data_IF_595159973843
#
_entry.id   IF_595159973843
#
_cell.length_a   1.000
_cell.length_b   1.000
_cell.length_c   1.000
_cell.angle_alpha   90.00
_cell.angle_beta   90.00
_cell.angle_gamma   90.00
#
_symmetry.space_group_name_H-M   'P 1'
#
loop_
_entity.id
_entity.type
_entity.pdbx_description
1 polymer ?
#
# COMPACT_ATOMS: atom_id res chain seq x y z
N UNK A 1 14.85 21.28 -0.77
CA UNK A 1 13.50 20.66 -0.32
C UNK A 1 13.93 18.85 -0.18
N UNK A 2 14.00 18.44 1.09
CA UNK A 2 13.87 17.15 0.46
C UNK A 2 12.85 16.54 -0.05
N UNK A 3 12.78 15.98 -1.62
CA UNK A 3 12.51 15.73 -2.20
C UNK A 3 11.54 14.30 -1.86
N UNK A 4 12.11 13.53 -1.26
CA UNK A 4 12.74 11.98 -1.19
C UNK A 4 13.16 11.32 -2.49
N UNK A 5 13.41 10.00 -1.78
CA UNK A 5 13.45 8.69 -2.75
C UNK A 5 12.01 8.56 -3.34
N UNK A 6 12.20 8.89 -4.56
CA UNK A 6 10.93 8.38 -5.45
C UNK A 6 10.36 7.58 -5.63
N UNK A 7 10.67 6.82 -4.34
CA UNK A 7 9.69 5.62 -4.62
C UNK A 7 9.81 3.96 -5.62
N UNK A 8 9.67 3.28 -5.56
CA UNK A 8 9.49 2.28 -6.87
C UNK A 8 9.06 3.15 -7.81
N UNK A 9 9.59 3.08 -8.79
CA UNK A 9 9.28 3.92 -10.10
C UNK A 9 9.45 2.73 -11.46
N UNK A 10 9.83 1.67 -11.19
CA UNK A 10 10.19 0.22 -12.22
C UNK A 10 9.98 -0.84 -11.18
N UNK A 11 9.07 -1.74 -11.64
CA UNK A 11 8.84 -2.83 -11.21
C UNK A 11 10.14 -3.96 -10.58
N UNK A 12 11.46 -3.64 -11.67
CA UNK A 12 12.98 -4.28 -11.25
C UNK A 12 13.36 -3.85 -9.65
N UNK A 13 12.99 -2.34 -9.01
CA UNK A 13 13.67 -1.98 -8.33
C UNK A 13 12.74 -2.79 -6.80
N UNK A 14 11.49 -3.59 -7.08
CA UNK A 14 10.86 -3.91 -6.19
C UNK A 14 11.43 -5.02 -5.50
N UNK A 15 11.28 -5.17 -4.11
CA UNK A 15 12.05 -6.12 -3.13
C UNK A 15 10.82 -5.97 -2.05
N UNK A 16 10.73 -7.44 -1.96
CA UNK A 16 9.68 -7.52 -0.01
C UNK A 16 10.61 -7.13 0.76
N UNK A 17 10.06 -6.97 1.82
CA UNK A 17 10.83 -7.46 3.03
C UNK A 17 10.44 -8.91 3.43
N UNK A 18 11.79 -9.43 3.70
CA UNK A 18 11.97 -10.68 3.87
C UNK A 18 10.87 -11.36 5.38
N UNK A 19 10.07 -12.05 4.93
CA UNK A 19 8.37 -12.50 5.56
C UNK A 19 7.61 -12.04 5.44
N UNK A 20 7.31 -11.40 4.19
CA UNK A 20 6.71 -9.97 4.11
C UNK A 20 4.85 -11.36 3.88
N UNK A 21 5.38 -12.26 2.78
CA UNK A 21 4.20 -12.60 2.18
C UNK A 21 3.61 -13.92 3.58
N UNK A 22 4.53 -14.49 4.13
CA UNK A 22 4.76 -15.12 5.24
C UNK A 22 3.42 -14.72 6.65
N UNK A 23 3.80 -13.32 6.65
CA UNK A 23 3.61 -12.33 7.25
C UNK A 23 1.71 -12.38 7.05
N UNK A 24 1.45 -12.19 5.65
CA UNK A 24 0.06 -11.87 5.02
C UNK A 24 -0.62 -12.84 5.36
N UNK A 25 -0.33 -14.47 4.80
CA UNK A 25 -0.61 -15.33 4.62
C UNK A 25 -1.14 -15.68 6.18
N UNK A 26 -0.32 -15.24 6.96
CA UNK A 26 -0.73 -15.70 8.54
C UNK A 26 -1.89 -14.82 9.11
N UNK A 27 -2.19 -13.76 8.28
CA UNK A 27 -3.00 -12.88 8.32
C UNK A 27 -4.51 -13.22 8.11
N UNK A 28 -4.33 -13.58 6.87
CA UNK A 28 -5.39 -14.03 5.97
C UNK A 28 -5.88 -15.24 6.53
N UNK A 29 -5.37 -16.23 6.80
CA UNK A 29 -5.15 -17.62 7.40
C UNK A 29 -6.43 -17.06 8.91
N UNK A 30 -5.96 -16.52 9.53
CA UNK A 30 -7.32 -15.88 10.95
C UNK A 30 -8.65 -14.87 10.18
N UNK A 31 -8.57 -15.24 8.92
CA UNK A 31 -9.90 -14.56 8.53
C UNK A 31 -9.88 -13.04 8.42
N UNK A 32 -9.19 -12.00 8.34
CA UNK A 32 -8.70 -11.26 8.00
C UNK A 32 -8.33 -10.62 7.01
N UNK A 33 -9.43 -9.50 6.27
CA UNK A 33 -9.06 -8.92 5.34
C UNK A 33 -7.70 -7.84 5.46
N UNK A 34 -7.11 -8.00 3.80
CA UNK A 34 -5.67 -7.04 3.57
C UNK A 34 -5.91 -6.39 2.70
N UNK A 35 -5.34 -4.83 2.73
CA UNK A 35 -5.58 -3.94 2.30
C UNK A 35 -3.69 -3.19 2.23
N UNK A 36 -3.18 -2.92 0.90
CA UNK A 36 -2.14 -1.99 1.07
C UNK A 36 -2.83 -0.53 0.99
N UNK A 37 -2.27 0.06 1.75
CA UNK A 37 -2.40 1.69 1.97
C UNK A 37 -1.57 2.76 1.64
N UNK A 38 -1.20 2.93 0.41
CA UNK A 38 0.27 3.68 0.16
C UNK A 38 0.22 5.26 -0.62
N UNK A 39 1.51 6.08 -0.02
CA UNK A 39 2.00 7.18 -1.16
C UNK A 39 2.77 7.03 -2.20
N UNK A 40 1.96 6.90 -3.60
CA UNK A 40 2.59 6.92 -4.58
C UNK A 40 2.87 8.38 -5.21
N UNK A 41 3.21 9.06 -4.52
CA UNK A 41 3.56 10.55 -5.27
C UNK A 41 4.25 10.69 -6.81
N UNK A 42 5.19 9.54 -7.32
CA UNK A 42 5.23 9.60 -8.23
C UNK A 42 5.15 9.57 -9.83
N UNK A 43 3.37 9.18 -9.55
CA UNK A 43 2.41 9.76 -10.61
C UNK A 43 2.25 10.80 -10.42
N UNK A 44 2.34 11.70 -9.50
CA UNK A 44 1.78 13.04 -9.00
C UNK A 44 3.01 14.03 -9.79
N UNK A 45 3.95 13.35 -9.52
CA UNK A 45 5.44 13.82 -10.53
C UNK A 45 5.08 13.99 -11.59
N UNK A 46 4.76 13.21 -12.44
CA UNK A 46 4.92 12.48 -13.50
C UNK A 46 6.29 11.81 -13.92
N UNK A 47 6.61 10.90 -13.38
CA UNK A 47 7.88 9.88 -13.08
C UNK A 47 7.11 8.74 -13.56
N UNK A 48 6.10 7.94 -13.74
CA UNK A 48 5.34 6.95 -14.44
C UNK A 48 3.83 7.64 -14.17
N UNK A 49 2.81 6.44 -15.19
CA UNK A 49 1.77 6.63 -14.97
C UNK A 49 0.99 6.11 -13.93
N UNK A 50 -0.26 5.92 -13.85
CA UNK A 50 -1.48 5.32 -13.22
C UNK A 50 -1.24 3.54 -13.97
N UNK A 51 -0.99 3.80 -15.05
CA UNK A 51 -0.49 2.24 -15.61
C UNK A 51 0.34 1.45 -15.39
N UNK A 52 1.39 2.69 -14.62
CA UNK A 52 2.63 1.74 -14.58
C UNK A 52 3.03 1.50 -13.12
N UNK A 53 1.74 2.40 -12.42
CA UNK A 53 1.97 2.27 -10.53
C UNK A 53 1.03 0.63 -10.68
N UNK A 54 0.35 0.41 -11.83
CA UNK A 54 -0.98 -0.65 -11.42
C UNK A 54 -0.03 -1.77 -12.02
N UNK A 55 0.82 -1.85 -12.82
CA UNK A 55 2.32 -3.17 -13.32
C UNK A 55 2.75 -3.39 -11.91
N UNK A 56 3.01 -2.38 -10.89
CA UNK A 56 4.16 -2.30 -10.46
C UNK A 56 3.26 -3.01 -8.98
N UNK A 57 2.09 -2.73 -8.64
CA UNK A 57 0.76 -3.41 -7.58
C UNK A 57 0.84 -5.24 -7.83
N UNK A 58 0.56 -5.22 -8.98
CA UNK A 58 0.43 -6.38 -9.57
C UNK A 58 1.53 -7.00 -9.36
N UNK A 59 2.48 -6.75 -9.36
CA UNK A 59 3.88 -7.52 -9.66
C UNK A 59 4.11 -7.79 -7.92
N UNK A 60 3.76 -7.10 -6.91
CA UNK A 60 3.39 -6.88 -5.15
C UNK A 60 2.90 -7.94 -4.93
N UNK A 61 1.64 -7.77 -5.45
CA UNK A 61 0.80 -9.01 -5.21
C UNK A 61 1.32 -10.28 -5.67
N UNK A 62 2.09 -10.39 -6.60
CA UNK A 62 2.58 -11.92 -7.33
C UNK A 62 3.79 -12.29 -6.33
N UNK A 63 4.51 -11.24 -6.01
CA UNK A 63 5.59 -11.80 -5.17
C UNK A 63 5.53 -12.04 -3.92
N UNK A 64 4.07 -11.57 -3.17
CA UNK A 64 3.59 -11.96 -2.09
C UNK A 64 3.05 -13.47 -2.09
N UNK A 65 2.11 -13.58 -2.96
CA UNK A 65 2.08 -14.96 -3.20
C UNK A 65 3.05 -16.09 -3.69
N UNK A 66 3.89 -15.72 -4.13
CA UNK A 66 5.21 -16.70 -4.61
C UNK A 66 5.65 -17.21 -3.23
N UNK A 67 5.72 -16.00 -2.31
CA UNK A 67 6.48 -16.80 -0.93
C UNK A 67 4.96 -16.94 0.41
N UNK A 68 3.73 -17.22 0.11
CA UNK A 68 2.93 -18.05 0.56
C UNK A 68 1.67 -18.06 0.08
N UNK A 69 1.22 -19.14 -0.38
CA UNK A 69 -0.32 -18.76 -1.43
C UNK A 69 -1.35 -18.55 -0.76
N UNK A 70 -1.56 -18.24 0.74
CA UNK A 70 -2.51 -17.58 0.91
C UNK A 70 -2.66 -15.90 1.38
N UNK A 71 -1.41 -15.44 1.08
CA UNK A 71 -0.56 -14.21 0.94
C UNK A 71 -1.62 -13.03 0.00
N UNK A 72 -2.96 -13.06 -0.65
CA UNK A 72 -3.87 -12.32 -0.83
C UNK A 72 -4.13 -11.12 -0.17
N UNK A 73 -4.20 -10.08 -1.25
CA UNK A 73 -4.45 -8.51 -0.95
C UNK A 73 -5.86 -7.99 -1.45
N UNK A 74 -6.45 -7.88 -0.56
CA UNK A 74 -7.99 -8.27 -0.87
C UNK A 74 -8.00 -6.76 -1.81
N UNK A 75 -7.22 -5.24 -1.23
CA UNK A 75 -7.66 -3.96 -2.16
C UNK A 75 -6.01 -3.03 -1.88
N UNK A 76 -5.88 -2.52 -3.01
CA UNK A 76 -4.85 -1.27 -2.82
C UNK A 76 -5.40 0.14 -2.54
N UNK A 77 -5.02 0.59 -1.61
CA UNK A 77 -5.18 2.22 -1.77
C UNK A 77 -3.78 3.27 -2.15
N UNK A 78 -3.72 3.76 -3.01
CA UNK A 78 -2.76 4.10 -3.52
C UNK A 78 -3.23 6.41 -3.69
N UNK A 79 -2.58 7.08 -2.96
CA UNK A 79 -2.40 8.59 -2.92
C UNK A 79 -1.22 8.74 -3.87
N UNK A 80 -1.90 9.11 -5.27
CA UNK A 80 -0.55 9.83 -6.13
C UNK A 80 -0.50 11.05 -6.34
N UNK A 81 -1.09 11.73 -5.52
CA UNK A 81 -1.09 13.22 -5.06
C UNK A 81 0.42 13.49 -4.86
N UNK A 82 1.29 14.98 -5.26
CA UNK A 82 2.09 14.97 -4.27
C UNK A 82 2.04 16.24 -3.35
N UNK A 83 3.25 16.24 -2.77
CA UNK A 83 3.37 16.45 -0.89
C UNK A 83 2.84 18.02 -0.93
N UNK A 84 2.16 18.23 0.24
CA UNK A 84 1.56 19.69 -0.04
C UNK A 84 0.43 20.01 -0.65
N UNK A 85 -0.29 18.66 -1.63
CA UNK A 85 -1.52 18.98 -2.27
C UNK A 85 -2.54 19.25 -1.14
N UNK A 86 -2.53 19.03 0.25
CA UNK A 86 -3.65 19.08 0.99
C UNK A 86 -4.78 18.26 0.78
N UNK A 87 -4.23 16.60 0.23
CA UNK A 87 -5.20 15.75 -0.45
C UNK A 87 -5.37 14.75 0.85
N UNK A 88 -6.48 14.65 1.32
CA UNK A 88 -6.93 13.94 2.31
C UNK A 88 -6.54 12.85 2.37
N UNK A 89 -6.53 12.10 1.17
CA UNK A 89 -5.71 10.96 0.82
C UNK A 89 -4.88 10.27 1.34
N UNK A 90 -3.76 11.50 1.60
CA UNK A 90 -2.29 11.51 1.48
C UNK A 90 -1.81 11.31 2.89
N UNK A 91 -1.13 9.93 3.46
CA UNK A 91 -0.45 9.63 4.58
C UNK A 91 0.45 10.30 4.94
N UNK A 92 -0.06 11.39 6.60
CA UNK A 92 -0.47 11.05 7.17
C UNK A 92 -1.96 11.34 7.54
N UNK A 93 -2.53 11.78 6.57
CA UNK A 93 -4.32 12.07 6.64
C UNK A 93 -5.18 10.44 6.68
N UNK A 94 -6.26 10.48 7.09
CA UNK A 94 -6.51 8.59 7.11
C UNK A 94 -7.28 8.68 5.99
N UNK A 95 -7.16 9.38 4.93
CA UNK A 95 -8.46 9.19 3.34
C UNK A 95 -8.50 8.08 3.28
N UNK A 96 -7.40 7.11 3.05
CA UNK A 96 -7.20 6.02 2.69
C UNK A 96 -7.48 4.51 3.63
N UNK A 97 -7.27 4.89 4.59
CA UNK A 97 -7.98 4.56 5.52
C UNK A 97 -9.23 4.10 5.75
N UNK A 98 -9.73 5.16 6.19
CA UNK A 98 -11.02 5.32 6.20
C UNK A 98 -12.09 5.18 4.81
N UNK A 99 -11.84 5.14 3.50
CA UNK A 99 -11.55 4.15 2.49
C UNK A 99 -12.17 2.95 2.18
N UNK A 100 -10.55 2.34 3.37
CA UNK A 100 -10.80 0.53 3.08
C UNK A 100 -11.40 0.62 4.53
N UNK A 101 -11.86 1.13 5.40
CA UNK A 101 -12.91 0.94 6.82
C UNK A 101 -14.30 0.79 6.10
N UNK A 102 -14.57 1.76 5.09
CA UNK A 102 -15.90 1.65 4.88
C UNK A 102 -15.73 0.42 3.05
N UNK A 103 -15.21 -0.01 2.51
CA UNK A 103 -15.23 -0.50 1.73
C UNK A 103 -15.38 -2.11 2.21
N UNK A 104 -14.71 -2.42 3.16
CA UNK A 104 -14.66 -3.88 3.94
C UNK A 104 -15.92 -3.80 5.23
N UNK A 105 -16.26 -2.97 5.12
CA UNK A 105 -17.63 -2.30 6.34
C UNK A 105 -17.42 -3.18 7.35
N UNK A 106 -15.81 -2.67 8.42
CA UNK A 106 -15.62 -2.90 9.58
C UNK A 106 -15.45 -1.91 10.28
N UNK A 107 -15.15 -1.71 11.47
CA UNK A 107 -14.66 -1.06 12.72
C UNK A 107 -13.43 -0.34 12.47
N UNK A 108 -12.89 0.67 13.00
CA UNK A 108 -11.36 1.31 12.77
C UNK A 108 -10.88 0.81 13.83
N UNK A 109 -12.00 0.64 14.92
CA UNK A 109 -11.14 -0.35 16.40
C UNK A 109 -10.60 -1.77 16.07
N UNK A 110 -10.76 -3.03 15.33
CA UNK A 110 -10.84 -3.70 14.56
C UNK A 110 -9.94 -3.51 13.74
N UNK A 111 -9.07 -2.85 13.00
CA UNK A 111 -8.03 -2.51 12.47
C UNK A 111 -6.70 -2.59 13.03
N UNK A 112 -5.47 -2.87 12.49
CA UNK A 112 -4.21 -3.19 12.75
C UNK A 112 -3.70 -1.97 10.93
N UNK A 113 -3.01 -1.25 11.94
CA UNK A 113 -2.27 -0.50 10.49
C UNK A 113 -0.63 -0.77 10.94
N UNK A 114 0.31 -1.57 10.08
CA UNK A 114 1.54 -1.70 9.94
C UNK A 114 2.17 -1.04 8.91
N UNK A 115 3.27 0.00 9.86
CA UNK A 115 3.91 1.09 8.65
C UNK A 115 5.70 1.12 9.03
N UNK A 116 6.09 1.55 8.33
CA UNK A 116 7.48 1.79 8.81
C UNK A 116 7.69 3.25 9.16
N UNK A 117 6.86 4.19 9.03
CA UNK A 117 7.27 5.55 9.15
C UNK A 117 6.04 6.07 9.97
N UNK A 118 6.77 7.22 10.49
CA UNK A 118 5.67 7.98 11.60
C UNK A 118 4.88 8.55 11.18
N UNK A 119 4.51 8.81 9.12
CA UNK A 119 3.30 9.30 9.10
C UNK A 119 2.43 7.61 8.99
N UNK A 120 2.87 6.72 9.19
CA UNK A 120 1.50 5.73 9.08
C UNK A 120 0.89 5.47 10.66
N UNK A 121 1.29 6.20 11.80
CA UNK A 121 0.70 6.25 12.84
C UNK A 121 -0.11 7.57 13.08
#
# INVERSE_FOLDING_TARGET
VDVGSPGVVRPSQLQLTPGAGQAVGRVRREGCPVAIVTNQGCVGKGLITDDELGIIMDKVRKLLLDEDADAEIDAVYACTSVKGSGDPRMKPMPGMVLEAIQDFGVEGADCVMVGDASRDM
#
